data_IF_499432499645
#
_entry.id   IF_499432499645
#
_cell.length_a   1.000
_cell.length_b   1.000
_cell.length_c   1.000
_cell.angle_alpha   90.00
_cell.angle_beta   90.00
_cell.angle_gamma   90.00
#
_symmetry.space_group_name_H-M   'P 1'
#
loop_
_entity.id
_entity.type
_entity.pdbx_description
1 polymer ?
#
# COMPACT_ATOMS: atom_id res chain seq x y z
N UNK A 1 -7.28 14.55 15.56
CA UNK A 1 -8.01 14.17 16.32
C UNK A 1 -7.41 13.68 17.68
N UNK A 2 -7.91 13.73 18.69
CA UNK A 2 -6.98 13.60 19.93
C UNK A 2 -7.84 11.95 20.32
N UNK A 3 -7.04 10.85 20.15
CA UNK A 3 -7.68 9.93 21.18
C UNK A 3 -6.41 9.02 22.10
N UNK A 4 -6.94 7.98 23.08
CA UNK A 4 -5.82 7.19 24.09
C UNK A 4 -6.43 5.88 23.72
N UNK A 5 -5.19 5.23 23.71
CA UNK A 5 -4.94 3.52 23.26
C UNK A 5 -4.21 2.74 23.92
N UNK A 6 -4.08 1.90 24.73
CA UNK A 6 -3.21 1.19 24.79
C UNK A 6 -2.77 0.38 24.28
N UNK A 7 -1.73 0.25 24.14
CA UNK A 7 -0.74 -0.50 23.31
C UNK A 7 0.88 -1.18 24.02
N UNK A 8 1.29 -2.49 23.43
CA UNK A 8 2.33 -2.98 24.11
C UNK A 8 3.63 -2.60 24.04
N UNK A 9 4.34 -2.81 24.87
CA UNK A 9 5.89 -1.87 24.81
C UNK A 9 6.74 -2.30 23.62
N UNK A 10 6.54 -3.47 23.72
CA UNK A 10 7.60 -4.57 22.48
C UNK A 10 7.19 -3.72 21.15
N UNK A 11 5.65 -3.61 20.67
CA UNK A 11 5.06 -3.52 19.66
C UNK A 11 5.28 -2.03 19.25
N UNK A 12 5.41 -1.20 19.98
CA UNK A 12 5.59 0.65 19.98
C UNK A 12 7.13 0.60 19.56
N UNK A 13 7.90 0.12 20.49
CA UNK A 13 9.71 -0.57 19.94
C UNK A 13 9.97 -0.51 18.41
N UNK A 14 9.16 -1.44 18.26
CA UNK A 14 9.22 -2.44 16.84
C UNK A 14 8.68 -1.28 15.86
N UNK A 15 7.60 -0.15 16.25
CA UNK A 15 6.60 0.32 14.94
C UNK A 15 7.83 1.78 15.49
N UNK A 16 8.56 2.12 16.14
CA UNK A 16 9.78 3.16 16.14
C UNK A 16 10.65 3.22 15.60
N UNK A 17 11.47 1.46 15.29
CA UNK A 17 12.33 1.01 14.91
C UNK A 17 12.17 0.82 13.30
N UNK A 18 10.68 0.64 13.18
CA UNK A 18 10.60 0.19 11.22
C UNK A 18 10.59 1.58 11.02
N UNK A 19 9.44 1.90 11.70
CA UNK A 19 9.10 3.88 11.06
C UNK A 19 10.35 4.81 10.89
N UNK A 20 11.43 4.70 11.74
CA UNK A 20 12.26 5.80 11.92
C UNK A 20 12.31 6.66 12.71
N UNK A 21 10.91 6.71 13.32
CA UNK A 21 10.26 8.21 13.86
C UNK A 21 10.83 7.68 15.47
N UNK A 22 11.34 8.95 15.97
CA UNK A 22 11.74 9.03 17.60
C UNK A 22 10.46 9.07 18.75
N UNK A 23 9.22 9.65 17.98
CA UNK A 23 8.23 10.16 18.61
C UNK A 23 7.12 9.22 19.05
N UNK A 24 6.11 8.75 19.16
CA UNK A 24 5.73 7.89 19.58
C UNK A 24 4.40 8.12 18.93
N UNK A 25 3.69 9.60 19.00
CA UNK A 25 2.39 9.85 17.92
C UNK A 25 3.17 9.85 16.80
N UNK A 26 4.28 10.36 15.76
CA UNK A 26 4.73 10.69 14.47
C UNK A 26 4.53 8.95 13.72
N UNK A 27 5.28 8.48 14.82
CA UNK A 27 5.20 7.11 14.14
C UNK A 27 4.11 6.01 14.11
N UNK A 28 2.81 6.27 14.97
CA UNK A 28 1.78 5.35 15.01
C UNK A 28 0.88 6.07 13.38
N UNK A 29 1.20 7.45 13.75
CA UNK A 29 0.55 7.76 12.63
C UNK A 29 0.76 7.12 10.82
N UNK A 30 2.31 7.34 10.80
CA UNK A 30 3.37 6.53 9.92
C UNK A 30 2.44 5.15 9.42
N UNK A 31 2.66 4.46 10.75
CA UNK A 31 2.11 2.80 10.81
C UNK A 31 0.83 3.09 10.23
N UNK A 32 -0.13 3.21 10.71
CA UNK A 32 -1.51 3.42 10.20
C UNK A 32 -1.58 3.80 8.95
N UNK A 33 -1.29 4.93 8.65
CA UNK A 33 -0.80 5.42 7.13
C UNK A 33 -0.55 3.90 5.97
N UNK A 34 0.33 3.74 6.42
CA UNK A 34 1.03 2.69 5.62
C UNK A 34 0.63 1.44 5.70
N UNK A 35 -0.03 0.92 6.99
CA UNK A 35 -1.20 -0.02 7.14
C UNK A 35 -2.42 -0.13 5.84
N UNK A 36 -2.97 1.32 5.99
CA UNK A 36 -4.30 1.03 5.08
C UNK A 36 -3.54 1.39 3.55
N UNK A 37 -2.39 2.35 3.06
CA UNK A 37 -2.15 1.83 1.76
C UNK A 37 -1.10 0.36 1.46
N UNK A 38 -0.77 -0.55 2.35
CA UNK A 38 -1.14 -1.84 2.16
C UNK A 38 -2.44 -2.64 1.31
N UNK A 39 -3.48 -2.39 2.63
CA UNK A 39 -4.74 -3.06 1.90
C UNK A 39 -5.47 -2.90 1.04
N UNK A 40 -5.27 -1.02 0.46
CA UNK A 40 -5.25 -0.75 -0.87
C UNK A 40 -4.87 -1.38 -2.09
N UNK A 41 -3.43 -1.53 -1.83
CA UNK A 41 -3.17 -2.15 -2.90
C UNK A 41 -3.40 -3.66 -2.92
N UNK A 42 -3.25 -4.49 -2.10
CA UNK A 42 -3.55 -5.90 -2.16
C UNK A 42 -5.19 -5.66 -2.39
N UNK A 43 -6.55 -5.09 -2.00
CA UNK A 43 -7.35 -4.72 -2.76
C UNK A 43 -7.34 -4.60 -4.58
N UNK A 44 -6.71 -3.86 -4.70
CA UNK A 44 -6.25 -3.63 -5.92
C UNK A 44 -6.19 -4.60 -6.82
N UNK A 45 -4.83 -5.20 -6.34
CA UNK A 45 -4.53 -6.36 -7.23
C UNK A 45 -5.26 -7.52 -6.85
N UNK A 46 -5.84 -8.03 -5.74
CA UNK A 46 -7.41 -8.91 -5.73
C UNK A 46 -7.97 -8.95 -6.66
N UNK A 47 -8.96 -7.37 -6.99
CA UNK A 47 -9.85 -7.01 -8.12
C UNK A 47 -9.44 -7.50 -9.09
N UNK A 48 -8.42 -7.06 -9.69
CA UNK A 48 -7.25 -7.26 -10.86
C UNK A 48 -7.67 -9.03 -11.28
N UNK A 49 -7.34 -9.86 -10.56
CA UNK A 49 -7.24 -11.19 -10.40
C UNK A 49 -8.24 -11.48 -10.19
N UNK A 50 -9.85 -11.03 -10.44
CA UNK A 50 -10.64 -11.40 -9.98
C UNK A 50 -11.16 -10.96 -11.81
N UNK A 51 -10.33 -10.17 -12.48
CA UNK A 51 -10.71 -9.72 -13.56
C UNK A 51 -12.26 -8.58 -13.67
N UNK A 52 -12.49 -7.90 -11.74
CA UNK A 52 -13.21 -7.12 -11.53
C UNK A 52 -12.39 -5.44 -11.90
N UNK A 53 -11.95 -5.34 -13.57
CA UNK A 53 -11.02 -4.19 -13.85
C UNK A 53 -11.66 -3.65 -15.16
N UNK A 54 -12.21 -2.76 -15.00
CA UNK A 54 -12.35 -2.13 -16.20
C UNK A 54 -11.45 -1.58 -17.07
N UNK A 55 -10.54 -2.19 -17.45
CA UNK A 55 -9.44 -1.52 -17.86
C UNK A 55 -10.58 -1.33 -19.75
N UNK A 56 -9.40 -0.24 -20.06
CA UNK A 56 -9.90 0.15 -21.62
C UNK A 56 -9.87 -0.59 -22.51
N UNK A 57 -8.93 -1.87 -22.55
CA UNK A 57 -8.65 -2.30 -23.22
C UNK A 57 -8.35 -3.65 -22.86
N UNK A 58 -8.24 -4.73 -23.76
CA UNK A 58 -7.41 -5.97 -23.69
C UNK A 58 -6.04 -6.09 -23.63
N UNK A 59 -5.38 -6.85 -23.09
CA UNK A 59 -4.02 -7.25 -23.49
C UNK A 59 -3.59 -6.94 -24.41
N UNK A 60 -3.94 -7.72 -26.08
CA UNK A 60 -3.86 -7.83 -27.16
C UNK A 60 -4.21 -6.33 -27.84
N UNK A 61 -5.01 -6.18 -27.44
CA UNK A 61 -5.24 -4.30 -28.06
C UNK A 61 -3.90 -3.45 -27.67
N UNK A 62 -3.65 -3.35 -26.23
CA UNK A 62 -2.15 -2.76 -25.62
C UNK A 62 -1.12 -3.69 -26.41
N UNK A 63 -0.85 -4.66 -26.37
CA UNK A 63 0.53 -5.17 -27.07
C UNK A 63 0.69 -4.39 -28.54
N UNK A 64 -0.67 -4.72 -29.15
CA UNK A 64 -0.70 -4.49 -30.81
C UNK A 64 -0.07 -2.66 -31.42
N UNK A 65 -0.52 -2.02 -29.93
CA UNK A 65 -0.12 -0.41 -29.72
C UNK A 65 1.65 -0.18 -29.23
N UNK A 66 1.95 -1.19 -28.80
CA UNK A 66 3.80 -0.95 -28.85
C UNK A 66 4.49 -2.33 -30.02
N UNK A 67 4.51 -1.79 -31.16
CA UNK A 67 5.73 -2.48 -31.96
C UNK A 67 6.48 -1.87 -31.17
N UNK A 68 7.79 -2.93 -30.05
CA UNK A 68 8.85 -2.65 -30.02
C UNK A 68 9.99 -2.31 -31.00
N UNK A 69 10.52 -0.59 -31.26
CA UNK A 69 11.52 -0.48 -32.13
C UNK A 69 12.74 -1.39 -31.27
N UNK A 70 13.09 -2.41 -31.43
CA UNK A 70 14.33 -2.24 -31.95
C UNK A 70 14.87 -1.93 -32.49
N UNK A 71 15.70 -0.99 -32.06
CA UNK A 71 16.98 -0.20 -32.30
C UNK A 71 18.25 0.54 -30.90
#
# INVERSE_FOLDING_TARGET
MRITLEIDENLLAEVLRLTGESKKSPALAAAIGEYVDMHRRRRLVERALRGETAYSATNDEVEGLSPLEDS
#
